data_IF_543463422913
#
_entry.id   IF_543463422913
#
_cell.length_a   1.000
_cell.length_b   1.000
_cell.length_c   1.000
_cell.angle_alpha   90.00
_cell.angle_beta   90.00
_cell.angle_gamma   90.00
#
_symmetry.space_group_name_H-M   'P 1'
#
loop_
_entity.id
_entity.type
_entity.pdbx_description
1 polymer ?
#
# COMPACT_ATOMS: atom_id res chain seq x y z
N UNK A 1 -25.43 0.12 1.86
CA UNK A 1 -24.86 1.07 2.50
C UNK A 1 -24.09 0.80 3.69
N UNK A 2 -24.14 0.49 4.79
CA UNK A 2 -23.68 -0.21 5.94
C UNK A 2 -22.35 -1.52 5.18
N UNK A 3 -23.03 -2.24 4.61
CA UNK A 3 -22.77 -3.27 4.04
C UNK A 3 -21.39 -2.76 3.17
N UNK A 4 -22.12 -2.23 2.32
CA UNK A 4 -20.59 -1.58 1.33
C UNK A 4 -19.42 -0.78 1.67
N UNK A 5 -19.54 -0.29 3.17
CA UNK A 5 -18.41 0.39 4.02
C UNK A 5 -17.62 -0.32 4.60
N UNK A 6 -18.46 -1.95 5.11
CA UNK A 6 -17.82 -2.86 5.76
C UNK A 6 -16.92 -3.80 4.59
N UNK A 7 -17.29 -3.74 3.76
CA UNK A 7 -16.68 -4.60 2.50
C UNK A 7 -15.28 -3.88 1.84
N UNK A 8 -15.26 -2.26 1.79
CA UNK A 8 -14.16 -1.31 1.57
C UNK A 8 -13.32 -1.41 2.44
N UNK A 9 -13.94 -1.99 3.95
CA UNK A 9 -13.38 -1.40 5.66
C UNK A 9 -12.12 -2.65 5.28
N UNK A 10 -12.86 -4.37 4.76
CA UNK A 10 -11.98 -5.66 4.89
C UNK A 10 -10.95 -5.10 3.32
N UNK A 11 -11.36 -4.65 2.39
CA UNK A 11 -10.75 -4.76 1.46
C UNK A 11 -9.11 -3.51 1.25
N UNK A 12 -9.42 -2.31 2.30
CA UNK A 12 -8.09 -2.11 2.93
C UNK A 12 -7.37 -2.40 3.45
N UNK A 13 -7.71 -3.35 4.67
CA UNK A 13 -7.05 -4.10 5.87
C UNK A 13 -6.41 -4.96 5.18
N UNK A 14 -6.98 -5.78 4.10
CA UNK A 14 -6.69 -7.16 3.30
C UNK A 14 -5.12 -6.07 2.30
N UNK A 15 -5.56 -5.18 1.69
CA UNK A 15 -4.17 -4.01 1.27
C UNK A 15 -3.07 -3.50 1.75
N UNK A 16 -3.38 -3.39 3.00
CA UNK A 16 -2.41 -2.62 4.02
C UNK A 16 -1.88 -4.18 4.65
N UNK A 17 -2.46 -5.14 4.74
CA UNK A 17 -1.43 -6.46 4.98
C UNK A 17 -0.58 -6.69 4.28
N UNK A 18 -0.93 -7.20 2.96
CA UNK A 18 0.14 -7.46 1.75
C UNK A 18 1.15 -6.31 1.62
N UNK A 19 1.27 -5.28 2.59
CA UNK A 19 2.05 -4.38 1.74
C UNK A 19 3.03 -4.32 3.36
N UNK A 20 4.05 -4.97 3.10
CA UNK A 20 5.35 -5.36 3.97
C UNK A 20 6.42 -3.41 3.51
N UNK A 21 5.65 -2.70 4.18
CA UNK A 21 6.60 -1.56 4.19
C UNK A 21 5.91 -0.63 5.08
N UNK A 22 6.56 0.76 5.28
CA UNK A 22 6.40 2.30 5.55
C UNK A 22 5.97 2.84 4.66
N UNK A 23 5.15 3.44 4.05
CA UNK A 23 4.89 4.48 2.63
C UNK A 23 4.22 5.48 2.90
N UNK A 24 4.22 6.97 2.91
CA UNK A 24 2.97 7.53 2.90
C UNK A 24 2.48 7.79 4.72
N UNK A 25 0.74 7.41 4.25
CA UNK A 25 0.44 7.72 4.97
C UNK A 25 -0.15 5.81 5.52
N UNK A 26 0.41 4.79 4.72
CA UNK A 26 0.95 3.57 5.25
C UNK A 26 1.95 3.52 6.50
N UNK A 27 1.57 3.15 7.51
CA UNK A 27 2.44 3.42 8.75
C UNK A 27 2.73 1.69 9.48
N UNK A 28 3.59 0.94 9.19
CA UNK A 28 3.87 0.08 10.16
C UNK A 28 4.93 -0.07 10.89
N UNK A 29 4.89 -0.37 12.11
CA UNK A 29 5.88 -0.18 13.27
C UNK A 29 7.07 -1.41 13.15
N UNK A 30 6.47 -2.45 12.44
CA UNK A 30 7.65 -3.50 12.37
C UNK A 30 8.62 -2.73 11.20
N UNK A 31 8.20 -1.66 9.90
CA UNK A 31 8.53 -1.43 8.99
C UNK A 31 9.44 0.07 9.07
N UNK A 32 9.96 0.41 10.00
CA UNK A 32 10.48 1.71 10.53
C UNK A 32 11.43 1.65 10.76
N UNK A 33 12.44 3.15 10.46
CA UNK A 33 13.62 3.22 11.18
C UNK A 33 13.76 3.00 12.81
N UNK A 34 15.24 3.20 13.12
CA UNK A 34 15.53 3.26 14.61
C UNK A 34 14.68 4.16 14.91
N UNK A 35 14.90 5.82 14.40
CA UNK A 35 14.64 6.86 14.47
C UNK A 35 12.67 6.89 14.52
N UNK A 36 12.08 5.70 14.59
CA UNK A 36 10.66 6.07 13.75
C UNK A 36 10.28 6.97 12.85
N UNK A 37 10.85 6.92 11.66
CA UNK A 37 10.60 7.43 10.09
C UNK A 37 10.14 6.06 9.37
N UNK A 38 9.11 6.35 8.41
CA UNK A 38 9.00 5.21 7.30
C UNK A 38 10.09 4.88 6.74
N UNK A 39 9.84 3.35 6.78
CA UNK A 39 10.76 2.75 5.90
C UNK A 39 10.52 2.04 5.14
N UNK A 40 10.40 2.67 3.65
CA UNK A 40 9.89 2.30 2.54
C UNK A 40 10.58 1.47 1.63
N UNK A 41 10.26 0.16 1.13
CA UNK A 41 10.63 -0.77 0.39
C UNK A 41 10.33 -0.31 -1.32
N UNK A 42 11.00 0.44 -1.81
CA UNK A 42 10.86 0.79 -3.38
C UNK A 42 11.45 -0.67 -4.07
N UNK A 43 12.05 -1.66 -3.72
CA UNK A 43 12.43 -2.61 -4.65
C UNK A 43 11.13 -3.53 -5.01
N UNK A 44 10.47 -3.73 -4.12
CA UNK A 44 8.82 -4.66 -4.01
C UNK A 44 7.62 -4.01 -4.10
N UNK A 45 7.66 -2.86 -3.47
CA UNK A 45 6.48 -2.01 -3.59
C UNK A 45 6.11 -0.77 -4.06
N UNK A 46 7.10 -0.62 -5.29
CA UNK A 46 7.25 0.37 -5.98
C UNK A 46 5.66 0.57 -7.06
N UNK A 47 4.72 0.38 -6.71
CA UNK A 47 3.16 -0.04 -7.69
C UNK A 47 2.11 0.85 -7.23
N UNK A 48 1.08 0.93 -8.17
CA UNK A 48 -0.12 1.33 -7.45
C UNK A 48 -1.30 -0.23 -7.60
N UNK A 49 -1.71 -0.50 -5.99
CA UNK A 49 -2.74 -1.32 -6.26
C UNK A 49 -4.19 -0.75 -6.44
N UNK A 50 -4.69 -1.48 -8.02
CA UNK A 50 -6.01 -1.35 -8.01
C UNK A 50 -6.65 -2.44 -8.03
N UNK A 51 -7.85 -2.57 -7.13
CA UNK A 51 -8.40 -3.95 -6.64
C UNK A 51 -9.87 -3.97 -7.58
N UNK A 52 -10.07 -4.95 -8.46
CA UNK A 52 -11.04 -5.45 -9.02
C UNK A 52 -12.31 -6.02 -8.05
N UNK A 53 -13.25 -5.71 -8.44
CA UNK A 53 -14.53 -6.10 -7.63
C UNK A 53 -15.41 -7.08 -8.50
N UNK A 54 -15.21 -8.33 -8.15
CA UNK A 54 -15.10 -9.42 -9.05
C UNK A 54 -16.77 -10.11 -8.72
N UNK A 55 -17.77 -9.38 -7.97
CA UNK A 55 -19.31 -9.86 -7.50
C UNK A 55 -19.27 -10.32 -5.99
N UNK A 56 -20.38 -10.31 -5.32
CA UNK A 56 -20.55 -10.52 -3.91
C UNK A 56 -20.27 -11.77 -3.83
N UNK A 57 -19.69 -11.90 -2.36
CA UNK A 57 -19.18 -13.21 -1.71
C UNK A 57 -17.71 -13.49 -2.99
N UNK A 58 -17.13 -13.35 -3.94
CA UNK A 58 -16.06 -13.52 -4.52
C UNK A 58 -15.10 -12.91 -3.69
N UNK A 59 -13.81 -13.39 -4.01
CA UNK A 59 -12.42 -12.40 -3.68
C UNK A 59 -12.27 -11.51 -4.66
N UNK A 60 -12.03 -9.89 -4.58
CA UNK A 60 -11.15 -9.24 -5.41
C UNK A 60 -10.00 -9.73 -5.99
N UNK A 61 -9.30 -8.82 -6.81
CA UNK A 61 -8.52 -10.01 -7.81
C UNK A 61 -7.68 -8.13 -7.56
N UNK A 62 -6.40 -8.29 -7.20
CA UNK A 62 -5.42 -7.36 -7.35
C UNK A 62 -4.68 -7.17 -8.89
N UNK A 63 -4.70 -5.92 -9.17
CA UNK A 63 -3.40 -5.33 -10.63
C UNK A 63 -2.83 -4.66 -9.45
N UNK A 64 -1.51 -4.59 -9.95
CA UNK A 64 -0.59 -4.03 -10.02
C UNK A 64 0.11 -3.26 -11.09
N UNK A 65 0.05 -1.93 -10.98
CA UNK A 65 0.52 -0.91 -12.14
C UNK A 65 1.74 -0.69 -11.60
N UNK A 66 3.00 -0.93 -12.09
CA UNK A 66 4.70 -0.32 -11.61
C UNK A 66 4.74 1.24 -11.75
N UNK A 67 5.03 1.87 -10.92
CA UNK A 67 5.53 3.05 -11.14
C UNK A 67 6.98 3.09 -11.72
N UNK A 68 7.23 3.90 -13.04
CA UNK A 68 8.43 4.14 -13.36
C UNK A 68 8.43 5.30 -13.75
N UNK A 69 10.36 5.92 -12.78
CA UNK A 69 10.46 7.08 -13.13
C UNK A 69 11.10 7.66 -14.21
N UNK A 70 11.16 8.54 -15.01
CA UNK A 70 12.63 8.67 -15.83
C UNK A 70 12.98 9.82 -15.30
N UNK A 71 12.09 11.14 -15.22
CA UNK A 71 13.00 12.57 -14.72
C UNK A 71 13.17 12.27 -13.58
N UNK A 72 12.98 12.07 -12.71
CA UNK A 72 13.30 12.30 -10.90
C UNK A 72 13.27 10.62 -10.67
N UNK A 73 15.19 10.59 -9.77
CA UNK A 73 15.19 9.38 -8.79
C UNK A 73 14.59 9.02 -7.56
N UNK A 74 13.93 7.92 -7.52
CA UNK A 74 13.70 7.78 -6.13
C UNK A 74 14.15 7.88 -4.68
N UNK A 75 13.64 9.03 -3.75
CA UNK A 75 14.70 9.16 -2.52
C UNK A 75 14.07 8.95 -1.35
N UNK A 76 13.97 8.51 -0.26
CA UNK A 76 13.44 8.27 1.08
C UNK A 76 13.67 9.79 1.11
N UNK A 77 12.10 10.03 2.28
CA UNK A 77 12.18 11.39 2.19
C UNK A 77 12.22 11.25 4.03
N UNK A 78 13.24 11.98 4.60
CA UNK A 78 13.83 12.52 5.95
C UNK A 78 13.05 13.56 6.53
N UNK A 79 12.99 14.00 7.60
CA UNK A 79 12.01 14.75 8.16
C UNK A 79 13.51 15.84 8.96
N UNK A 80 14.11 15.14 9.31
CA UNK A 80 15.23 15.69 9.94
C UNK A 80 16.17 16.67 9.24
#
# INVERSE_FOLDING_TARGET
RVADFMELGELMVDDALQREESCGGHFREEFQTPEGEALRNDKDFAFVAAWEYTGRDQQEIMHKEELEFEFVELKTRSYK
#
